data_IF_586085781329
#
_entry.id   IF_586085781329
#
_cell.length_a   1.000
_cell.length_b   1.000
_cell.length_c   1.000
_cell.angle_alpha   90.00
_cell.angle_beta   90.00
_cell.angle_gamma   90.00
#
_symmetry.space_group_name_H-M   'P 1'
#
loop_
_entity.id
_entity.type
_entity.pdbx_description
1 polymer ?
#
# COMPACT_ATOMS: atom_id res chain seq x y z
N UNK A 1 -1.82 10.30 26.34
CA UNK A 1 -1.02 9.98 25.49
C UNK A 1 -1.32 10.60 24.03
N UNK A 2 -1.11 11.12 23.15
CA UNK A 2 -1.47 11.40 21.58
C UNK A 2 -0.67 10.19 20.85
N UNK A 3 -1.24 8.89 20.32
CA UNK A 3 -0.63 7.88 19.41
C UNK A 3 -0.02 9.07 18.31
N UNK A 4 1.35 9.17 18.23
CA UNK A 4 1.92 9.99 16.83
C UNK A 4 1.94 8.59 15.87
N UNK A 5 1.09 8.24 14.74
CA UNK A 5 1.08 7.26 13.73
C UNK A 5 1.16 7.95 12.60
N UNK A 6 2.18 6.99 11.63
CA UNK A 6 2.49 7.81 10.04
C UNK A 6 1.98 6.26 9.54
N UNK A 7 1.09 6.75 8.41
CA UNK A 7 0.68 5.59 7.52
C UNK A 7 1.33 6.62 6.40
N UNK A 8 1.89 5.79 5.04
CA UNK A 8 2.30 5.81 3.99
C UNK A 8 1.32 5.29 3.06
N UNK A 9 0.54 6.20 2.06
CA UNK A 9 -0.10 5.98 0.49
C UNK A 9 0.70 6.23 -0.15
N UNK A 10 1.01 5.08 -1.31
CA UNK A 10 2.02 5.49 -2.50
C UNK A 10 0.93 4.94 -3.97
N UNK A 11 0.61 6.18 -5.03
CA UNK A 11 -0.50 5.55 -6.32
C UNK A 11 0.50 5.33 -7.06
N UNK A 12 0.59 4.03 -8.07
CA UNK A 12 1.13 3.75 -9.34
C UNK A 12 -0.14 3.59 -10.13
N UNK A 13 -0.11 4.00 -11.96
CA UNK A 13 -0.48 3.55 -12.29
C UNK A 13 -0.45 2.42 -13.45
N UNK A 14 0.20 1.56 -12.81
CA UNK A 14 0.87 0.20 -13.64
C UNK A 14 0.13 -0.98 -12.47
N UNK A 15 -0.35 -1.93 -13.28
CA UNK A 15 -0.46 -3.35 -12.97
C UNK A 15 0.10 -4.69 -12.54
N UNK A 16 1.69 -4.11 -12.92
CA UNK A 16 2.48 -4.26 -11.79
C UNK A 16 3.12 -3.77 -10.96
N UNK A 17 3.66 -5.03 -9.75
CA UNK A 17 3.86 -4.39 -8.93
C UNK A 17 5.19 -4.72 -9.14
N UNK A 18 6.30 -3.60 -8.76
CA UNK A 18 8.34 -4.26 -8.55
C UNK A 18 8.96 -3.75 -7.38
N UNK A 19 9.67 -4.60 -6.78
CA UNK A 19 10.44 -4.22 -5.45
C UNK A 19 10.97 -2.76 -6.01
N UNK A 20 11.16 -1.87 -6.80
CA UNK A 20 11.30 -0.39 -6.97
C UNK A 20 10.80 0.61 -6.63
N UNK A 21 9.39 -0.50 -6.91
CA UNK A 21 8.16 0.74 -6.64
C UNK A 21 7.94 0.68 -5.11
N UNK A 22 8.57 0.20 -4.52
CA UNK A 22 8.40 0.52 -2.46
C UNK A 22 9.41 1.63 -2.22
N UNK A 23 10.08 1.70 -2.88
CA UNK A 23 11.60 2.78 -2.66
C UNK A 23 10.68 3.49 -1.88
N UNK A 24 9.92 4.60 -1.94
CA UNK A 24 9.06 5.99 -1.46
C UNK A 24 8.26 5.04 0.00
N UNK A 25 7.79 4.20 -0.09
CA UNK A 25 7.22 3.50 0.96
C UNK A 25 8.11 2.81 2.31
N UNK A 26 9.24 2.28 1.63
CA UNK A 26 10.01 1.75 2.33
C UNK A 26 11.03 2.42 3.17
N UNK A 27 11.47 4.04 2.21
CA UNK A 27 12.07 5.07 2.73
C UNK A 27 11.05 6.29 4.06
N UNK A 28 9.79 5.75 3.48
CA UNK A 28 9.12 6.89 4.86
C UNK A 28 9.22 5.47 5.81
N UNK A 29 8.95 4.47 5.77
CA UNK A 29 9.12 3.46 7.48
C UNK A 29 10.22 3.79 7.96
N UNK A 30 11.48 3.83 6.80
CA UNK A 30 12.67 4.33 7.63
C UNK A 30 12.61 5.57 8.79
N UNK A 31 12.12 6.65 8.25
CA UNK A 31 11.90 7.86 8.36
C UNK A 31 11.32 7.52 9.75
N UNK A 32 10.18 7.28 9.49
CA UNK A 32 8.83 7.12 11.08
C UNK A 32 9.59 6.33 12.03
N UNK A 33 9.95 4.94 11.86
CA UNK A 33 10.63 4.53 12.79
C UNK A 33 9.50 3.59 13.11
N UNK A 34 9.78 3.65 14.44
CA UNK A 34 8.34 3.25 15.51
C UNK A 34 6.78 3.59 15.51
N UNK A 35 7.27 4.98 14.97
CA UNK A 35 5.49 5.49 14.50
C UNK A 35 4.88 4.81 12.96
N UNK A 36 5.86 4.48 12.28
CA UNK A 36 5.41 4.02 11.16
C UNK A 36 3.96 2.53 11.55
N UNK A 37 3.09 2.53 10.95
CA UNK A 37 1.82 2.10 11.62
C UNK A 37 1.72 0.64 10.10
N UNK A 38 1.68 1.53 8.63
CA UNK A 38 1.52 0.87 7.54
C UNK A 38 1.89 1.79 6.31
N UNK A 39 2.32 0.64 5.67
CA UNK A 39 2.27 1.40 3.78
C UNK A 39 1.50 0.68 2.68
N UNK A 40 0.70 1.10 2.30
CA UNK A 40 -0.32 1.00 1.03
C UNK A 40 0.03 1.54 -0.14
N UNK A 41 0.64 0.40 -1.21
CA UNK A 41 0.79 1.01 -2.90
C UNK A 41 -0.83 0.88 -3.38
N UNK A 42 -1.54 1.52 -3.69
CA UNK A 42 -2.54 1.65 -4.73
C UNK A 42 -1.74 1.33 -6.20
N UNK A 43 -2.25 0.53 -6.79
CA UNK A 43 -2.44 0.40 -7.89
C UNK A 43 -3.40 0.01 -8.95
N UNK A 44 -2.99 -0.39 -9.94
CA UNK A 44 -4.55 -0.73 -11.33
C UNK A 44 -4.71 -2.38 -11.24
N UNK A 45 -4.18 -2.97 -10.57
CA UNK A 45 -4.36 -4.17 -10.59
C UNK A 45 -5.92 -4.79 -9.93
N UNK A 46 -5.60 -6.40 -9.42
CA UNK A 46 -7.08 -6.81 -9.23
C UNK A 46 -7.04 -7.49 -7.59
N UNK A 47 -6.03 -7.70 -7.01
CA UNK A 47 -4.96 -8.68 -6.14
C UNK A 47 -4.87 -7.20 -4.40
N UNK A 48 -5.55 -7.18 -3.52
CA UNK A 48 -4.56 -7.18 -2.38
C UNK A 48 -3.08 -8.09 -1.83
N UNK A 49 -2.40 -7.33 -1.83
CA UNK A 49 -1.23 -8.57 -1.41
C UNK A 49 -0.30 -7.73 -0.47
N UNK A 50 0.35 -8.72 0.60
CA UNK A 50 1.62 -8.29 1.29
C UNK A 50 2.48 -8.17 0.83
N UNK A 51 3.08 -6.71 0.92
CA UNK A 51 4.91 -7.03 0.10
C UNK A 51 6.20 -6.84 1.19
N UNK A 52 5.74 -7.32 2.38
CA UNK A 52 6.23 -7.27 4.16
C UNK A 52 6.26 -5.68 4.86
N UNK A 53 7.07 -5.71 5.88
CA UNK A 53 7.82 -4.54 6.31
C UNK A 53 6.23 -3.47 6.85
N UNK A 54 5.22 -4.47 6.62
CA UNK A 54 3.67 -3.68 6.83
C UNK A 54 3.00 -3.02 6.07
N UNK A 55 3.84 -3.40 4.95
CA UNK A 55 3.27 -2.55 3.10
C UNK A 55 2.34 -3.38 2.88
N UNK A 56 1.58 -2.88 2.06
CA UNK A 56 0.34 -3.69 1.26
C UNK A 56 0.23 -3.01 -0.05
N UNK A 57 -0.01 -4.23 -1.18
CA UNK A 57 -0.66 -3.59 -2.55
C UNK A 57 -2.37 -3.53 -2.23
N UNK A 58 -2.69 -2.92 -3.03
CA UNK A 58 -4.05 -3.34 -3.00
C UNK A 58 -4.43 -2.19 -4.48
N UNK A 59 -5.69 -2.84 -4.81
CA UNK A 59 -6.30 -2.39 -5.80
C UNK A 59 -6.71 -0.89 -5.93
N UNK A 60 -6.29 0.16 -6.82
CA UNK A 60 -6.92 1.54 -6.51
C UNK A 60 -9.14 1.65 -6.61
N UNK A 61 -9.41 0.74 -7.32
CA UNK A 61 -10.44 0.76 -7.06
C UNK A 61 -11.07 0.38 -5.76
N UNK A 62 -10.59 -0.27 -5.05
CA UNK A 62 -11.10 -0.36 -3.63
C UNK A 62 -11.43 0.44 -2.79
N UNK A 63 -10.85 1.79 -3.27
CA UNK A 63 -11.37 3.10 -2.74
C UNK A 63 -12.82 3.64 -2.96
N UNK A 64 -13.78 3.12 -4.09
CA UNK A 64 -14.71 3.22 -4.52
C UNK A 64 -15.57 2.00 -4.17
N UNK A 65 -15.18 1.38 -3.51
CA UNK A 65 -16.02 0.09 -3.25
C UNK A 65 -16.65 -1.26 -4.11
N UNK A 66 -15.95 -0.78 -5.30
CA UNK A 66 -16.03 -1.21 -7.06
C UNK A 66 -15.30 -2.75 -6.52
N UNK A 67 -15.74 -3.65 -5.68
CA UNK A 67 -15.10 -5.32 -5.69
C UNK A 67 -15.94 -5.70 -7.49
N UNK A 68 -14.38 -6.12 -7.65
CA UNK A 68 -14.90 -7.18 -8.84
C UNK A 68 -15.08 -8.19 -8.15
N UNK A 69 -16.51 -8.87 -8.08
CA UNK A 69 -17.06 -10.06 -7.43
C UNK A 69 -16.38 -10.56 -8.38
N UNK A 70 -15.42 -11.83 -8.08
CA UNK A 70 -15.14 -13.16 -8.59
C UNK A 70 -16.30 -13.87 -8.88
N UNK A 71 -17.04 -13.36 -10.01
CA UNK A 71 -18.43 -14.77 -10.38
C UNK A 71 -16.84 -15.97 -11.11
N UNK A 72 -17.18 -16.65 -10.56
CA UNK A 72 -16.53 -17.86 -10.95
C UNK A 72 -16.28 -19.07 -9.39
#
# INVERSE_FOLDING_TARGET
MIANCVVCVEVKASATVKASDLRGLKKLASLAGSQFKMGVLLYDGSETMPLGDRIWAAPVSTLWGMEKSNQV
#
